data_IF_350354804730
#
_entry.id   IF_350354804730
#
_cell.length_a   1.000
_cell.length_b   1.000
_cell.length_c   1.000
_cell.angle_alpha   90.00
_cell.angle_beta   90.00
_cell.angle_gamma   90.00
#
_symmetry.space_group_name_H-M   'P 1'
#
loop_
_entity.id
_entity.type
_entity.pdbx_description
1 polymer ?
#
# COMPACT_ATOMS: atom_id res chain seq x y z
N UNK A 1 -14.82 -26.82 10.41
CA UNK A 1 -13.03 -27.10 10.11
C UNK A 1 -13.41 -27.82 8.81
N UNK A 2 -12.72 -26.59 7.86
CA UNK A 2 -13.08 -26.34 6.49
C UNK A 2 -12.93 -27.70 5.83
N UNK A 3 -12.96 -28.33 4.97
CA UNK A 3 -12.37 -29.58 4.38
C UNK A 3 -11.33 -29.35 3.40
N UNK A 4 -10.01 -29.30 3.60
CA UNK A 4 -9.02 -29.04 2.65
C UNK A 4 -9.10 -29.89 1.16
N UNK A 5 -9.59 -30.34 1.06
CA UNK A 5 -9.84 -31.28 -0.38
C UNK A 5 -10.99 -30.42 -1.16
N UNK A 6 -12.23 -29.21 -0.92
CA UNK A 6 -12.84 -27.96 -1.85
C UNK A 6 -11.66 -27.15 -1.53
N UNK A 7 -10.64 -27.12 -2.64
CA UNK A 7 -10.50 -25.46 -2.56
C UNK A 7 -11.40 -24.47 -2.47
N UNK A 8 -11.47 -23.40 -1.40
CA UNK A 8 -12.32 -22.40 -1.29
C UNK A 8 -12.24 -21.34 -2.69
N UNK A 9 -13.34 -21.95 -3.51
CA UNK A 9 -13.63 -20.98 -4.80
C UNK A 9 -13.34 -19.41 -4.24
N UNK A 10 -12.57 -19.22 -5.14
CA UNK A 10 -12.00 -17.72 -5.00
C UNK A 10 -13.29 -16.96 -5.50
N UNK A 11 -14.45 -17.05 -5.67
CA UNK A 11 -15.20 -16.87 -5.96
C UNK A 11 -15.72 -15.88 -4.59
N UNK A 12 -15.81 -14.36 -5.14
CA UNK A 12 -16.54 -13.68 -4.19
C UNK A 12 -14.91 -12.58 -4.45
N UNK A 13 -13.63 -13.09 -4.51
CA UNK A 13 -12.49 -12.32 -3.83
C UNK A 13 -12.51 -11.11 -5.44
N UNK A 14 -12.18 -9.68 -4.97
CA UNK A 14 -12.33 -8.94 -5.45
C UNK A 14 -11.22 -8.53 -6.47
N UNK A 15 -11.97 -8.14 -7.70
CA UNK A 15 -9.87 -7.54 -8.70
C UNK A 15 -10.11 -6.36 -8.27
N UNK A 16 -8.81 -5.73 -8.69
CA UNK A 16 -7.97 -4.94 -8.82
C UNK A 16 -7.36 -4.44 -10.07
N UNK A 17 -7.79 -3.31 -10.24
CA UNK A 17 -6.94 -2.90 -11.75
C UNK A 17 -6.12 -1.98 -11.26
N UNK A 18 -4.97 -2.07 -11.37
CA UNK A 18 -3.40 -0.64 -11.62
C UNK A 18 -3.22 -0.62 -12.61
N UNK A 19 -3.52 1.09 -12.46
CA UNK A 19 -2.91 1.99 -13.72
C UNK A 19 -1.73 2.33 -12.75
N UNK A 20 -1.00 2.44 -13.71
CA UNK A 20 0.55 3.77 -13.31
C UNK A 20 0.31 4.98 -13.44
N UNK A 21 0.23 5.80 -12.77
CA UNK A 21 0.90 7.17 -13.14
C UNK A 21 1.79 7.66 -13.37
N UNK A 22 1.00 8.25 -15.05
CA UNK A 22 1.89 8.28 -16.13
C UNK A 22 2.03 9.43 -15.77
N UNK A 23 0.55 10.44 -15.92
CA UNK A 23 1.00 12.06 -15.41
C UNK A 23 0.03 12.19 -13.78
N UNK A 24 0.65 13.18 -12.97
CA UNK A 24 -0.39 13.19 -11.84
C UNK A 24 -1.58 14.68 -12.42
N UNK A 25 -2.31 14.61 -13.57
CA UNK A 25 -3.03 15.74 -13.68
C UNK A 25 -4.62 15.13 -12.57
N UNK A 26 -4.37 15.90 -12.06
CA UNK A 26 -5.13 16.46 -11.41
C UNK A 26 -6.85 16.05 -11.52
N UNK A 27 -7.67 14.80 -11.45
CA UNK A 27 -8.87 14.91 -11.80
C UNK A 27 -9.87 15.70 -11.12
N UNK A 28 -10.69 16.67 -12.49
CA UNK A 28 -12.14 17.14 -11.74
C UNK A 28 -12.80 16.56 -11.34
N UNK A 29 -13.53 16.69 -10.09
CA UNK A 29 -14.44 16.12 -9.69
C UNK A 29 -15.55 16.96 -9.09
N UNK A 30 -16.91 17.09 -8.86
CA UNK A 30 -17.87 17.87 -8.63
C UNK A 30 -17.76 18.19 -6.99
N UNK A 31 -18.61 19.24 -6.55
CA UNK A 31 -18.12 19.67 -5.10
C UNK A 31 -18.58 18.24 -4.07
N UNK A 32 -19.30 17.77 -4.35
CA UNK A 32 -19.45 16.52 -3.39
C UNK A 32 -19.23 15.84 -3.16
N UNK A 33 -18.26 15.23 -4.39
CA UNK A 33 -17.27 14.36 -4.32
C UNK A 33 -16.00 15.12 -3.50
N UNK A 34 -15.49 16.39 -3.98
CA UNK A 34 -14.60 16.57 -3.31
C UNK A 34 -14.86 17.16 -1.55
N UNK A 35 -15.92 17.65 -1.12
CA UNK A 35 -16.45 17.13 0.57
C UNK A 35 -16.31 15.92 1.19
N UNK A 36 -17.09 14.60 0.19
CA UNK A 36 -16.49 13.40 0.78
C UNK A 36 -15.09 13.13 0.81
N UNK A 37 -14.33 13.43 -0.09
CA UNK A 37 -12.10 13.53 -0.27
C UNK A 37 -12.42 13.99 1.19
N UNK A 38 -12.64 15.35 1.44
CA UNK A 38 -12.02 16.21 2.66
C UNK A 38 -12.69 15.13 3.86
N UNK A 39 -13.65 14.82 3.88
CA UNK A 39 -14.14 14.36 5.26
C UNK A 39 -13.19 12.69 5.55
N UNK A 40 -12.91 12.03 4.43
CA UNK A 40 -11.98 11.06 4.49
C UNK A 40 -10.45 10.99 4.92
N UNK A 41 -10.13 12.43 3.97
CA UNK A 41 -8.82 12.32 4.99
C UNK A 41 -9.12 13.20 6.15
N UNK A 42 -9.67 14.03 6.48
CA UNK A 42 -9.89 14.39 8.18
C UNK A 42 -10.06 13.05 8.78
N UNK A 43 -11.16 12.72 8.55
CA UNK A 43 -11.19 11.05 9.51
C UNK A 43 -10.31 10.72 9.77
N UNK A 44 -9.80 9.95 8.65
CA UNK A 44 -7.71 9.39 8.87
C UNK A 44 -7.26 10.43 9.86
N UNK A 45 -6.52 11.36 9.60
CA UNK A 45 -5.76 12.73 10.59
C UNK A 45 -6.60 12.60 12.05
N UNK A 46 -8.15 12.62 12.14
CA UNK A 46 -8.36 12.28 13.26
C UNK A 46 -7.93 10.94 14.30
N UNK A 47 -8.28 9.70 13.42
CA UNK A 47 -7.85 8.61 13.60
C UNK A 47 -6.18 8.39 14.47
N UNK A 48 -5.54 8.90 13.16
CA UNK A 48 -4.05 9.19 13.63
C UNK A 48 -3.53 9.95 14.76
N UNK A 49 -4.35 11.17 14.62
CA UNK A 49 -3.86 11.65 16.07
C UNK A 49 -4.52 11.52 17.33
N UNK A 50 -5.77 10.33 17.30
CA UNK A 50 -6.20 9.68 18.52
C UNK A 50 -5.19 7.95 18.71
N UNK A 51 -4.41 8.02 18.07
CA UNK A 51 -3.53 6.83 18.32
C UNK A 51 -2.19 7.28 18.74
N UNK A 52 -1.72 8.58 18.29
CA UNK A 52 -0.46 8.96 19.18
C UNK A 52 -0.78 9.66 20.22
N UNK A 53 -1.93 10.63 20.65
CA UNK A 53 -2.04 10.62 22.03
C UNK A 53 -1.94 9.48 23.07
N UNK A 54 -2.15 8.15 22.34
CA UNK A 54 -2.65 7.82 23.65
C UNK A 54 -4.13 7.06 24.29
N UNK A 55 -4.79 7.84 22.98
CA UNK A 55 -6.43 7.94 23.31
C UNK A 55 -7.11 6.53 23.76
N UNK A 56 -7.64 6.80 24.84
CA UNK A 56 -8.60 5.38 25.37
C UNK A 56 -9.34 4.67 23.93
N UNK A 57 -9.41 3.35 24.38
CA UNK A 57 -9.42 2.46 23.42
C UNK A 57 -11.17 2.64 22.70
N UNK A 58 -12.14 3.49 23.34
CA UNK A 58 -13.42 3.48 22.61
C UNK A 58 -13.28 4.58 22.05
N UNK A 59 -12.25 5.57 22.41
CA UNK A 59 -12.17 7.15 21.29
C UNK A 59 -11.65 6.15 20.05
N UNK A 60 -10.58 5.46 20.37
CA UNK A 60 -9.98 5.23 18.93
C UNK A 60 -10.69 4.04 18.15
N UNK A 61 -11.55 3.35 18.74
CA UNK A 61 -13.08 3.12 17.81
C UNK A 61 -13.80 3.51 17.23
N UNK A 62 -13.75 4.21 17.89
CA UNK A 62 -14.73 5.93 17.41
C UNK A 62 -14.16 6.44 16.27
N UNK A 63 -13.14 6.37 16.28
CA UNK A 63 -12.77 7.42 14.98
C UNK A 63 -12.37 6.53 13.75
N UNK A 64 -11.88 5.27 14.18
CA UNK A 64 -11.99 3.61 13.69
C UNK A 64 -13.17 3.70 12.49
N UNK A 65 -14.60 3.77 13.54
CA UNK A 65 -15.48 3.50 12.55
C UNK A 65 -15.91 4.94 11.32
N UNK A 66 -15.90 5.86 12.04
CA UNK A 66 -15.80 7.38 11.80
C UNK A 66 -14.59 7.31 9.95
N UNK A 67 -13.37 6.58 10.09
CA UNK A 67 -12.85 7.02 9.03
C UNK A 67 -13.34 5.64 8.02
N UNK A 68 -13.84 4.83 8.04
CA UNK A 68 -14.50 3.21 7.88
C UNK A 68 -15.49 3.83 7.14
N UNK A 69 -16.42 4.74 7.59
CA UNK A 69 -17.82 4.80 6.68
C UNK A 69 -17.45 6.16 6.16
N UNK A 70 -16.56 7.26 6.40
CA UNK A 70 -16.13 8.25 5.38
C UNK A 70 -15.26 7.69 4.07
N UNK A 71 -15.11 6.77 4.23
CA UNK A 71 -13.55 6.31 3.63
C UNK A 71 -14.89 4.90 2.02
N UNK A 72 -15.57 4.22 2.77
CA UNK A 72 -16.62 3.88 2.15
C UNK A 72 -17.40 4.17 1.83
N UNK A 73 -17.48 5.87 1.57
CA UNK A 73 -18.74 6.78 1.02
C UNK A 73 -17.95 7.19 -0.06
N UNK A 74 -16.64 7.57 0.02
CA UNK A 74 -15.50 7.92 -0.97
C UNK A 74 -15.90 6.73 -2.09
N UNK A 75 -15.38 5.99 -1.55
CA UNK A 75 -15.28 4.28 -2.30
C UNK A 75 -16.19 4.54 -3.25
N UNK A 76 -17.66 4.36 -3.11
CA UNK A 76 -18.71 4.28 -3.71
C UNK A 76 -18.87 5.18 -4.20
N UNK A 77 -18.39 6.42 -4.38
CA UNK A 77 -19.06 7.44 -4.97
C UNK A 77 -18.06 7.23 -5.87
N UNK A 78 -17.08 7.16 -6.24
CA UNK A 78 -16.17 7.62 -7.22
C UNK A 78 -15.92 6.05 -8.04
N UNK A 79 -16.70 4.88 -7.38
CA UNK A 79 -16.90 4.31 -8.50
C UNK A 79 -18.07 3.94 -9.32
N UNK A 80 -18.83 4.54 -8.52
CA UNK A 80 -20.37 4.99 -9.38
C UNK A 80 -20.20 6.14 -10.85
N UNK A 81 -19.06 7.44 -10.58
CA UNK A 81 -18.82 7.56 -11.47
C UNK A 81 -17.27 7.59 -12.60
N UNK A 82 -17.05 6.71 -11.90
CA UNK A 82 -15.33 6.16 -12.39
C UNK A 82 -15.15 5.03 -12.58
N UNK A 83 -15.75 3.86 -12.38
CA UNK A 83 -15.05 2.79 -12.41
C UNK A 83 -14.99 1.57 -13.70
N UNK A 84 -14.10 0.97 -13.65
CA UNK A 84 -13.75 0.36 -14.59
C UNK A 84 -14.62 -0.69 -15.53
N UNK A 85 -14.74 -0.55 -16.62
CA UNK A 85 -16.03 -1.18 -18.05
C UNK A 85 -15.38 -2.78 -17.78
N UNK A 86 -16.05 -3.82 -17.22
CA UNK A 86 -15.90 -5.29 -17.56
C UNK A 86 -14.13 -5.66 -17.17
N UNK A 87 -13.82 -5.22 -16.19
CA UNK A 87 -12.39 -5.22 -15.69
C UNK A 87 -11.72 -6.52 -15.91
N UNK A 88 -12.48 -7.62 -15.51
CA UNK A 88 -12.56 -9.08 -16.45
C UNK A 88 -11.86 -9.34 -17.83
N UNK A 89 -12.05 -8.72 -18.23
CA UNK A 89 -11.85 -8.55 -20.01
C UNK A 89 -10.04 -8.07 -20.36
N UNK A 90 -9.88 -7.28 -19.05
CA UNK A 90 -8.30 -7.39 -19.24
C UNK A 90 -7.36 -8.29 -19.12
N UNK A 91 -6.41 -8.46 -20.14
CA UNK A 91 -5.44 -9.71 -20.16
C UNK A 91 -4.67 -9.15 -18.89
N UNK A 92 -4.57 -10.19 -18.10
CA UNK A 92 -3.60 -10.31 -16.98
C UNK A 92 -2.11 -10.15 -17.72
N UNK A 93 -1.15 -9.25 -17.14
CA UNK A 93 0.27 -9.34 -17.17
C UNK A 93 1.25 -9.98 -17.09
N UNK A 94 1.20 -10.92 -16.50
CA UNK A 94 1.86 -11.90 -15.47
C UNK A 94 0.91 -13.05 -15.11
N UNK A 95 0.47 -13.83 -16.20
CA UNK A 95 -1.24 -14.95 -16.01
C UNK A 95 -1.08 -15.08 -14.28
N UNK A 96 -0.10 -15.96 -14.10
CA UNK A 96 0.00 -16.63 -12.73
C UNK A 96 -0.77 -15.78 -11.17
N UNK A 97 0.64 -14.37 -11.14
CA UNK A 97 0.24 -14.02 -10.45
C UNK A 97 -1.61 -13.02 -10.42
N UNK A 98 -1.21 -12.48 -11.82
CA UNK A 98 -2.58 -11.65 -11.92
C UNK A 98 -4.06 -12.02 -11.36
N UNK A 99 -3.87 -13.48 -12.08
CA UNK A 99 -4.68 -14.57 -11.83
C UNK A 99 -5.16 -14.83 -10.21
N UNK A 100 -4.26 -15.34 -9.72
CA UNK A 100 -4.20 -15.65 -8.78
C UNK A 100 -4.66 -14.33 -7.16
N UNK A 101 -3.75 -13.45 -7.42
CA UNK A 101 -4.72 -11.95 -7.31
C UNK A 101 -5.62 -11.40 -7.39
N UNK A 102 -6.01 -11.60 -8.31
CA UNK A 102 -6.92 -11.06 -9.51
C UNK A 102 -6.55 -9.27 -9.51
N UNK A 103 -5.47 -9.37 -10.23
CA UNK A 103 -4.93 -7.60 -10.11
C UNK A 103 -4.82 -7.63 -12.15
N UNK A 104 -5.48 -6.96 -12.29
CA UNK A 104 -5.31 -6.22 -13.88
C UNK A 104 -4.16 -4.98 -13.78
N UNK A 105 -3.59 -4.48 -14.80
CA UNK A 105 -2.60 -3.46 -15.53
C UNK A 105 -3.74 -3.09 -16.53
N UNK A 106 -3.87 -1.76 -16.98
CA UNK A 106 -4.44 -0.68 -17.66
C UNK A 106 -3.65 0.41 -17.87
N UNK A 107 -3.60 1.25 -18.26
CA UNK A 107 -3.81 3.09 -18.38
C UNK A 107 -5.29 3.13 -18.15
N UNK A 108 -5.29 3.46 -16.43
CA UNK A 108 -6.29 4.44 -15.64
C UNK A 108 -6.42 5.96 -16.31
N UNK A 109 -7.65 6.24 -16.17
CA UNK A 109 -8.02 7.81 -16.42
C UNK A 109 -7.69 8.45 -15.03
N UNK A 110 -6.86 9.28 -14.69
CA UNK A 110 -6.91 10.11 -13.33
C UNK A 110 -8.24 9.60 -12.37
N UNK A 111 -9.37 10.09 -12.66
CA UNK A 111 -10.77 9.54 -11.77
C UNK A 111 -10.62 7.91 -11.32
N UNK A 112 -10.80 6.95 -12.37
CA UNK A 112 -10.38 5.48 -12.61
C UNK A 112 -9.31 5.20 -10.98
N UNK A 113 -8.38 5.72 -11.43
CA UNK A 113 -7.20 5.68 -10.36
C UNK A 113 -7.47 6.04 -9.14
N UNK A 114 -8.35 7.33 -8.74
CA UNK A 114 -8.26 7.55 -7.89
C UNK A 114 -9.91 6.79 -7.18
N UNK A 115 -11.15 6.22 -7.84
CA UNK A 115 -12.07 4.69 -7.68
C UNK A 115 -11.02 3.76 -7.00
N UNK A 116 -10.52 2.94 -7.83
CA UNK A 116 -9.44 1.90 -7.33
C UNK A 116 -8.76 2.13 -6.34
N UNK A 117 -7.93 3.34 -6.22
CA UNK A 117 -7.09 3.17 -4.91
C UNK A 117 -8.11 3.75 -3.60
N UNK A 118 -9.04 4.58 -3.76
CA UNK A 118 -10.05 4.71 -2.88
C UNK A 118 -10.78 3.41 -2.21
N UNK A 119 -10.98 2.35 -3.31
CA UNK A 119 -11.47 0.95 -2.89
C UNK A 119 -10.56 0.11 -2.15
N UNK A 120 -9.43 0.17 -2.33
CA UNK A 120 -8.18 -0.63 -1.72
C UNK A 120 -8.23 -0.28 -0.24
N UNK A 121 -8.29 1.35 -0.46
CA UNK A 121 -7.96 1.75 0.83
C UNK A 121 -9.35 1.39 2.37
N UNK A 122 -10.88 1.65 1.29
CA UNK A 122 -11.73 1.69 1.90
C UNK A 122 -11.42 -0.19 2.86
N UNK A 123 -11.32 -0.75 1.92
CA UNK A 123 -11.09 -2.38 1.87
C UNK A 123 -10.63 -2.93 3.21
N UNK A 124 -9.28 -2.09 3.12
CA UNK A 124 -7.96 -2.48 3.71
C UNK A 124 -8.12 -2.05 5.12
N UNK A 125 -8.84 -0.80 5.52
CA UNK A 125 -9.01 0.04 6.41
C UNK A 125 -10.00 -0.77 7.45
N UNK A 126 -11.18 -1.22 6.40
CA UNK A 126 -12.53 -2.18 7.14
C UNK A 126 -11.84 -3.30 7.49
N UNK A 127 -10.86 -3.87 7.25
CA UNK A 127 -9.80 -4.89 7.77
C UNK A 127 -9.08 -4.35 8.78
N UNK A 128 -8.56 -3.42 8.83
CA UNK A 128 -7.47 -3.72 9.71
C UNK A 128 -7.90 -2.76 11.30
N UNK A 129 -9.30 -2.15 11.08
CA UNK A 129 -10.02 -2.37 12.38
C UNK A 129 -10.43 -3.87 13.11
N UNK A 130 -10.25 -4.93 12.81
CA UNK A 130 -10.27 -6.19 13.42
C UNK A 130 -8.82 -6.95 13.53
N UNK A 131 -7.97 -6.16 13.00
CA UNK A 131 -6.98 -7.55 12.69
C UNK A 131 -5.98 -6.88 14.10
N UNK A 132 -5.57 -7.26 14.84
CA UNK A 132 -4.05 -6.75 15.98
C UNK A 132 -3.01 -6.77 15.49
N UNK A 133 -2.40 -5.66 15.27
CA UNK A 133 -1.14 -4.93 14.61
C UNK A 133 -0.68 -4.42 16.12
N UNK A 134 0.97 -4.03 16.12
CA UNK A 134 1.19 -3.04 16.73
C UNK A 134 1.17 -1.85 15.85
N UNK A 135 0.77 -1.09 17.32
CA UNK A 135 0.43 0.73 16.96
C UNK A 135 1.04 1.20 15.97
N UNK A 136 2.42 1.17 15.64
CA UNK A 136 3.33 1.48 14.72
C UNK A 136 2.80 1.46 13.39
N UNK A 137 2.86 -0.07 12.96
CA UNK A 137 2.25 -0.51 11.68
C UNK A 137 0.84 -0.02 11.69
N UNK A 138 -0.39 -0.05 12.36
CA UNK A 138 -1.37 0.72 12.21
C UNK A 138 -1.20 1.89 11.38
N UNK A 139 -0.41 2.80 12.10
CA UNK A 139 -0.32 4.28 11.86
C UNK A 139 0.55 4.51 10.88
N UNK A 140 1.38 3.81 10.36
CA UNK A 140 2.39 3.57 8.85
C UNK A 140 1.06 3.34 7.65
N UNK A 141 -0.04 2.37 7.91
CA UNK A 141 -0.73 2.07 7.01
C UNK A 141 -2.05 3.36 7.09
N UNK A 142 -2.55 3.73 8.33
CA UNK A 142 -3.29 5.22 7.76
C UNK A 142 -2.63 6.28 7.52
N UNK A 143 -0.97 6.37 7.87
CA UNK A 143 -0.70 7.95 7.08
C UNK A 143 -0.40 7.37 5.91
N UNK A 144 -0.22 6.20 5.38
CA UNK A 144 0.25 6.23 4.06
C UNK A 144 -1.59 6.00 3.08
N UNK A 145 -2.46 5.78 3.63
CA UNK A 145 -4.17 5.85 3.01
C UNK A 145 -3.82 7.29 3.44
N UNK A 146 -3.73 8.31 3.91
CA UNK A 146 -4.02 9.48 3.63
C UNK A 146 -2.89 10.33 3.14
N UNK A 147 -1.83 10.07 2.72
CA UNK A 147 -1.28 10.40 1.75
C UNK A 147 -1.49 10.03 0.51
N UNK A 148 -1.79 9.01 -0.12
CA UNK A 148 -2.73 8.49 -1.07
C UNK A 148 -3.60 9.24 -1.61
N UNK A 149 -4.68 9.52 -0.45
CA UNK A 149 -5.93 10.55 -0.99
C UNK A 149 -5.07 11.95 -0.98
N UNK A 150 -4.01 12.29 -0.21
CA UNK A 150 -3.57 13.56 -0.67
C UNK A 150 -2.64 13.97 -1.77
N UNK A 151 -2.27 12.62 -2.57
CA UNK A 151 -1.46 12.99 -3.82
C UNK A 151 -2.83 12.78 -5.02
N UNK A 152 -3.90 11.93 -4.71
CA UNK A 152 -4.95 11.75 -5.64
C UNK A 152 -6.19 13.31 -5.67
N UNK A 153 -5.21 14.17 -5.02
CA UNK A 153 -6.53 15.34 -4.44
C UNK A 153 -6.78 16.28 -6.01
N UNK A 154 -7.92 16.56 -5.81
CA UNK A 154 -8.19 17.15 -7.17
C UNK A 154 -7.89 18.87 -7.31
N UNK A 155 -7.30 18.71 -8.55
CA UNK A 155 -6.86 20.44 -8.79
C UNK A 155 -8.15 21.50 -7.99
N UNK A 156 -7.97 21.89 -7.16
CA UNK A 156 -8.48 23.33 -6.88
C UNK A 156 -9.13 23.94 -8.31
N UNK A 157 -10.39 23.97 -8.50
CA UNK A 157 -10.51 25.12 -9.69
C UNK A 157 -9.94 26.52 -9.51
N UNK A 158 -10.03 26.80 -8.33
CA UNK A 158 -9.96 28.35 -8.15
C UNK A 158 -8.70 28.89 -8.51
N UNK A 159 -8.91 29.51 -9.83
CA UNK A 159 -8.12 29.98 -10.33
C UNK A 159 -6.45 30.75 -9.27
N UNK A 160 -5.94 30.19 -9.03
CA UNK A 160 -4.81 31.03 -8.58
C UNK A 160 -3.62 30.94 -9.74
N UNK A 161 -3.50 32.55 -10.70
CA UNK A 161 -1.77 32.17 -10.86
C UNK A 161 -1.10 32.23 -9.41
N UNK A 162 0.10 31.13 -9.73
CA UNK A 162 0.83 31.13 -9.22
C UNK A 162 1.41 31.78 -7.48
N UNK A 163 1.39 31.00 -6.54
CA UNK A 163 2.39 30.88 -5.36
C UNK A 163 2.02 29.39 -4.95
N UNK A 164 3.24 28.72 -4.74
CA UNK A 164 3.01 27.33 -3.69
C UNK A 164 3.60 27.96 -2.39
N UNK A 165 2.72 28.01 -1.69
CA UNK A 165 2.52 27.92 -0.12
C UNK A 165 1.23 28.64 0.39
N UNK A 166 -0.06 27.57 0.64
CA UNK A 166 -0.83 28.20 1.45
C UNK A 166 -0.98 26.51 2.34
N UNK A 167 -0.98 26.02 3.57
CA UNK A 167 -1.43 25.22 4.65
C UNK A 167 -2.67 26.00 4.93
N UNK A 168 -3.81 25.12 5.84
CA UNK A 168 -5.04 25.69 5.36
C UNK A 168 -5.07 26.32 6.69
N UNK A 169 -6.38 27.31 6.92
CA UNK A 169 -7.28 27.24 7.95
C UNK A 169 -8.61 26.67 7.46
N UNK A 170 -9.42 25.56 7.95
CA UNK A 170 -10.56 24.90 8.06
C UNK A 170 -11.04 24.74 9.61
N UNK A 171 -12.16 25.71 9.31
CA UNK A 171 -13.00 25.79 10.21
C UNK A 171 -13.93 24.65 9.97
N UNK A 172 -14.35 23.40 10.55
CA UNK A 172 -15.45 22.04 10.42
C UNK A 172 -16.72 23.01 10.74
N UNK A 173 -17.26 23.06 9.54
CA UNK A 173 -18.96 22.73 10.31
C UNK A 173 -19.34 21.57 11.28
N UNK A 174 -19.59 22.07 12.71
CA UNK A 174 -20.57 21.53 13.29
C UNK A 174 -21.92 20.98 12.73
N UNK A 175 -22.08 19.66 12.42
CA UNK A 175 -23.38 19.51 11.88
C UNK A 175 -23.14 17.87 11.23
N UNK A 176 -22.77 16.89 11.82
CA UNK A 176 -23.07 15.45 11.29
C UNK A 176 -24.56 15.15 11.99
N UNK A 177 -25.34 14.45 11.06
CA UNK A 177 -26.45 14.12 11.00
C UNK A 177 -26.69 12.24 12.19
N UNK A 178 -27.92 12.72 12.88
CA UNK A 178 -27.78 11.67 14.09
C UNK A 178 -28.09 10.46 13.15
N UNK A 179 -27.72 8.90 13.49
CA UNK A 179 -27.59 7.40 13.67
C UNK A 179 -29.73 7.32 12.77
N UNK A 180 -29.11 6.61 11.71
CA UNK A 180 -30.98 6.55 11.20
C UNK A 180 -30.27 4.86 11.72
N UNK A 181 -31.69 4.72 12.70
CA UNK A 181 -31.87 3.04 12.83
C UNK A 181 -32.02 1.74 11.63
N UNK A 182 -31.87 0.91 11.93
CA UNK A 182 -31.73 0.22 10.32
C UNK A 182 -33.75 -0.69 10.88
N UNK A 183 -34.31 -0.67 10.05
CA UNK A 183 -35.61 -2.03 10.27
C UNK A 183 -35.21 -2.92 8.98
N UNK A 184 -35.22 -3.40 9.35
CA UNK A 184 -35.42 -5.02 8.56
C UNK A 184 -36.76 -5.49 8.04
N UNK A 185 -37.35 -5.41 6.99
CA UNK A 185 -37.39 -7.00 6.77
C UNK A 185 -38.04 -6.47 4.78
N UNK A 186 -37.64 -7.96 5.02
CA UNK A 186 -37.92 -8.84 3.18
C UNK A 186 -36.68 -9.07 2.08
N UNK A 187 -37.03 -9.98 1.82
CA UNK A 187 -35.93 -10.10 -0.15
C UNK A 187 -37.07 -10.12 -1.06
N UNK A 188 -36.62 -9.19 -1.29
CA UNK A 188 -36.80 -8.87 -3.22
C UNK A 188 -35.71 -8.98 -4.14
N UNK A 189 -35.47 -10.37 -4.68
CA UNK A 189 -34.51 -10.40 -5.65
C UNK A 189 -35.58 -9.72 -7.05
N UNK A 190 -34.21 -8.79 -7.72
CA UNK A 190 -34.44 -7.80 -8.37
C UNK A 190 -33.55 -7.24 -9.50
N UNK A 191 -33.04 -7.38 -9.69
CA UNK A 191 -32.61 -5.94 -11.25
C UNK A 191 -31.63 -4.84 -10.63
N UNK A 192 -30.56 -5.13 -10.77
CA UNK A 192 -29.25 -3.68 -10.72
C UNK A 192 -28.88 -3.27 -8.94
N UNK A 193 -29.10 -4.39 -8.02
CA UNK A 193 -28.79 -3.96 -6.79
C UNK A 193 -27.60 -3.78 -6.60
N UNK A 194 -27.09 -2.16 -6.02
CA UNK A 194 -25.91 -1.60 -5.93
C UNK A 194 -25.28 -2.53 -4.98
N UNK A 195 -24.06 -3.24 -5.25
CA UNK A 195 -23.84 -4.60 -4.29
C UNK A 195 -23.11 -3.86 -3.11
N UNK A 196 -23.50 -4.99 -2.10
CA UNK A 196 -23.43 -4.71 -0.37
C UNK A 196 -22.00 -4.42 -0.41
N UNK A 197 -22.39 -2.88 0.64
CA UNK A 197 -20.80 -2.79 0.82
C UNK A 197 -19.89 -3.83 1.12
N UNK A 198 -18.85 -3.68 0.77
CA UNK A 198 -18.03 -4.75 1.61
C UNK A 198 -18.25 -5.10 2.92
N UNK A 199 -18.16 -6.38 3.50
CA UNK A 199 -18.14 -5.87 4.71
C UNK A 199 -17.02 -6.51 5.19
N UNK A 200 -15.94 -7.06 5.99
CA UNK A 200 -15.17 -7.68 6.51
C UNK A 200 -15.44 -9.08 7.38
N UNK A 201 -15.59 -9.89 6.97
CA UNK A 201 -15.80 -10.89 8.35
C UNK A 201 -15.06 -11.10 9.01
N UNK A 202 -13.62 -10.60 8.95
CA UNK A 202 -12.85 -11.44 9.50
C UNK A 202 -11.98 -12.62 8.81
N UNK A 203 -12.38 -13.43 7.80
CA UNK A 203 -11.60 -13.79 7.20
C UNK A 203 -10.50 -13.68 6.50
N UNK A 204 -9.20 -14.55 7.31
CA UNK A 204 -7.63 -14.51 6.93
C UNK A 204 -7.45 -14.43 5.41
N UNK A 205 -8.20 -15.08 4.61
CA UNK A 205 -7.95 -15.56 2.87
C UNK A 205 -7.77 -14.03 2.45
N UNK A 206 -9.86 -14.00 2.78
CA UNK A 206 -10.13 -12.31 2.24
C UNK A 206 -8.84 -11.35 2.37
N UNK A 207 -8.47 -11.17 4.08
CA UNK A 207 -7.10 -10.35 4.32
C UNK A 207 -6.39 -10.58 3.25
N UNK A 208 -5.58 -11.70 3.02
CA UNK A 208 -4.52 -11.90 2.62
C UNK A 208 -4.83 -10.81 0.90
N UNK A 209 -5.99 -11.37 0.52
CA UNK A 209 -5.58 -10.69 -0.92
C UNK A 209 -6.12 -9.23 -1.11
N UNK A 210 -6.85 -8.78 0.16
CA UNK A 210 -7.41 -7.33 -0.36
C UNK A 210 -5.79 -6.35 0.57
N UNK A 211 -5.32 -6.95 1.75
CA UNK A 211 -4.18 -6.05 1.98
C UNK A 211 -3.18 -6.30 0.63
N UNK A 212 -2.87 -7.72 0.20
CA UNK A 212 -1.96 -7.59 -0.96
C UNK A 212 -2.56 -6.44 -2.16
N UNK A 213 -3.63 -6.08 -1.94
CA UNK A 213 -4.36 -5.53 -3.56
C UNK A 213 -3.88 -3.80 -2.93
N UNK A 214 -3.90 -3.87 -1.62
CA UNK A 214 -3.28 -2.37 -1.40
C UNK A 214 -2.12 -1.72 -0.93
N UNK A 215 -1.04 -3.07 -0.74
CA UNK A 215 0.47 -3.03 -0.90
C UNK A 215 0.66 -3.01 -2.14
N UNK A 216 0.29 -3.23 -3.45
CA UNK A 216 0.42 -3.47 -4.65
C UNK A 216 0.16 -2.05 -5.22
N UNK A 217 -0.83 -1.10 -4.87
CA UNK A 217 -1.40 0.25 -4.91
C UNK A 217 -0.25 1.26 -4.45
N UNK A 218 0.27 1.07 -2.90
CA UNK A 218 1.40 1.65 -2.54
C UNK A 218 2.42 1.64 -3.35
N UNK A 219 2.74 0.34 -3.71
CA UNK A 219 4.32 0.01 -4.26
C UNK A 219 4.00 0.72 -5.64
N UNK A 220 3.30 1.17 -6.31
CA UNK A 220 3.38 1.51 -7.87
C UNK A 220 3.20 3.19 -7.39
N UNK A 221 2.63 3.98 -6.25
CA UNK A 221 2.68 5.09 -6.09
C UNK A 221 4.13 5.68 -5.83
N UNK A 222 5.10 4.51 -4.58
CA UNK A 222 6.37 4.90 -4.55
C UNK A 222 7.03 4.99 -5.28
N UNK A 223 6.99 4.40 -6.30
CA UNK A 223 8.11 4.55 -7.59
C UNK A 223 7.24 5.27 -8.36
N UNK A 224 6.59 5.86 -8.56
CA UNK A 224 5.93 7.06 -9.03
C UNK A 224 6.75 8.08 -8.34
N UNK A 225 6.73 8.39 -7.05
CA UNK A 225 7.59 9.29 -6.44
C UNK A 225 8.42 9.18 -6.39
N UNK A 226 9.46 8.44 -6.46
CA UNK A 226 10.69 8.18 -6.98
C UNK A 226 11.35 8.57 -8.09
N UNK A 227 10.71 8.13 -8.90
CA UNK A 227 10.61 8.67 -10.24
C UNK A 227 10.92 10.38 -10.70
N UNK A 228 9.77 10.89 -10.25
CA UNK A 228 9.46 11.99 -10.41
C UNK A 228 10.81 12.57 -9.38
N UNK A 229 11.34 12.35 -8.15
CA UNK A 229 12.03 13.24 -7.35
C UNK A 229 13.52 12.68 -7.99
N UNK A 230 13.57 11.78 -8.83
CA UNK A 230 15.02 11.52 -9.72
C UNK A 230 14.91 12.79 -10.87
N UNK A 231 13.59 13.07 -11.09
CA UNK A 231 13.44 13.85 -12.55
C UNK A 231 14.08 15.50 -11.78
N UNK A 232 13.34 15.52 -10.70
CA UNK A 232 13.86 16.92 -9.82
C UNK A 232 15.20 16.92 -9.53
N UNK A 233 15.80 15.78 -9.16
CA UNK A 233 16.89 16.41 -8.42
C UNK A 233 18.34 16.20 -9.88
N UNK A 234 17.69 15.67 -11.08
CA UNK A 234 18.32 15.81 -11.89
C UNK A 234 18.15 17.31 -12.29
N UNK A 235 16.96 18.00 -12.29
CA UNK A 235 16.72 19.40 -12.81
C UNK A 235 17.62 20.18 -11.51
N UNK A 236 18.17 19.91 -10.63
CA UNK A 236 18.36 20.58 -9.88
C UNK A 236 17.60 21.63 -8.55
N UNK A 237 16.17 20.75 -8.54
CA UNK A 237 15.34 21.23 -7.87
C UNK A 237 15.16 19.78 -6.98
N UNK A 238 16.03 20.70 -5.35
CA UNK A 238 16.52 19.87 -4.38
C UNK A 238 15.27 19.24 -3.18
N UNK A 239 14.59 21.10 -3.34
CA UNK A 239 13.51 21.16 -2.42
C UNK A 239 12.17 19.90 -2.75
N UNK A 240 11.93 20.32 -3.77
CA UNK A 240 10.88 19.07 -4.60
C UNK A 240 11.24 18.05 -4.52
N UNK A 241 12.51 17.55 -5.12
CA UNK A 241 12.67 16.11 -4.96
C UNK A 241 12.86 15.48 -3.27
N UNK A 242 13.34 16.43 -2.30
CA UNK A 242 13.31 15.92 -1.40
C UNK A 242 11.96 16.06 -0.67
N UNK A 243 10.94 16.78 -1.28
CA UNK A 243 9.41 16.16 -0.41
C UNK A 243 8.91 15.15 -1.01
N UNK A 244 9.18 14.82 -2.64
CA UNK A 244 8.96 13.32 -3.14
C UNK A 244 9.54 12.03 -2.44
N UNK A 245 10.85 12.21 -2.17
CA UNK A 245 10.89 11.17 -1.71
C UNK A 245 10.73 11.11 -0.50
N UNK A 246 9.90 12.02 0.53
CA UNK A 246 9.51 11.81 1.71
C UNK A 246 8.43 11.49 1.99
N UNK A 247 7.67 12.07 1.06
CA UNK A 247 6.33 11.28 0.93
C UNK A 247 6.46 9.60 0.46
N UNK A 248 7.60 9.14 -0.46
CA UNK A 248 7.89 8.30 -1.09
C UNK A 248 8.12 6.89 0.09
N UNK A 249 9.23 7.75 1.10
CA UNK A 249 9.29 7.12 2.24
C UNK A 249 7.53 6.81 3.62
N UNK A 250 7.01 7.65 3.38
CA UNK A 250 6.07 7.37 4.28
C UNK A 250 5.30 6.31 3.30
N UNK A 251 4.85 6.03 1.86
CA UNK A 251 4.25 4.69 1.23
C UNK A 251 5.15 3.98 1.41
N UNK A 252 6.90 3.53 1.72
CA UNK A 252 7.58 2.44 2.09
C UNK A 252 6.92 1.73 3.23
N UNK A 253 7.29 2.56 4.03
CA UNK A 253 6.57 2.37 5.50
C UNK A 253 4.98 2.15 5.71
N UNK A 254 4.30 2.29 4.98
CA UNK A 254 2.81 2.04 4.69
C UNK A 254 2.98 0.66 4.06
N UNK A 255 3.33 0.26 2.87
CA UNK A 255 3.75 -1.38 2.53
C UNK A 255 4.25 -2.49 3.28
N UNK A 256 5.29 -2.00 3.99
CA UNK A 256 5.91 -2.70 4.78
C UNK A 256 5.03 -3.40 6.06
N UNK A 257 3.90 -1.77 6.65
CA UNK A 257 3.08 -2.23 7.34
C UNK A 257 1.64 -2.87 7.00
N UNK A 258 1.54 -2.84 5.73
CA UNK A 258 0.36 -3.85 5.08
C UNK A 258 0.73 -5.21 4.63
N UNK A 259 2.43 -5.44 4.85
CA UNK A 259 2.76 -7.11 4.52
C UNK A 259 2.43 -7.78 6.09
N UNK A 260 2.67 -6.82 6.78
CA UNK A 260 2.35 -7.46 8.54
C UNK A 260 1.03 -7.39 8.77
N UNK A 261 0.64 -7.02 8.31
CA UNK A 261 -1.08 -6.79 7.89
C UNK A 261 -1.46 -8.22 7.23
N UNK A 262 -0.91 -8.05 5.62
CA UNK A 262 -1.42 -9.18 5.46
C UNK A 262 -1.54 -10.88 5.65
N UNK A 263 -0.19 -11.17 6.47
CA UNK A 263 0.82 -11.88 7.45
C UNK A 263 -0.29 -11.95 8.76
N UNK A 264 -1.00 -11.57 9.29
CA UNK A 264 -1.73 -11.06 10.52
C UNK A 264 -2.68 -12.11 10.90
N UNK A 265 -2.02 -13.71 10.66
CA UNK A 265 -2.75 -14.88 10.66
C UNK A 265 -2.14 -16.43 11.60
N UNK A 266 -3.24 -17.45 12.13
CA UNK A 266 -2.27 -18.11 12.61
C UNK A 266 -1.30 -18.58 11.49
N UNK A 267 -0.09 -19.19 11.51
CA UNK A 267 1.12 -19.60 10.52
C UNK A 267 0.12 -20.91 10.00
N UNK A 268 -0.17 -21.87 11.16
CA UNK A 268 -0.82 -22.87 10.73
C UNK A 268 -1.87 -22.76 9.27
N UNK A 269 -2.80 -21.49 9.67
CA UNK A 269 -3.23 -21.30 8.70
C UNK A 269 -3.01 -20.81 7.20
N UNK A 270 -1.84 -19.86 7.59
CA UNK A 270 -1.03 -20.02 6.12
C UNK A 270 -0.63 -21.23 5.77
N UNK A 271 -0.24 -21.86 6.54
CA UNK A 271 0.43 -23.30 6.02
C UNK A 271 -0.46 -23.98 5.46
N UNK A 272 -1.93 -24.71 5.71
CA UNK A 272 -2.66 -25.76 5.45
C UNK A 272 -3.25 -24.77 4.42
N UNK A 273 -3.35 -23.64 4.21
CA UNK A 273 -4.83 -22.71 3.81
C UNK A 273 -4.21 -21.92 2.54
N UNK A 274 -3.71 -21.14 2.97
CA UNK A 274 -2.92 -19.80 2.03
C UNK A 274 -1.79 -20.76 1.17
N UNK A 275 -0.65 -20.93 1.78
CA UNK A 275 0.64 -21.41 0.72
C UNK A 275 -0.13 -22.30 -0.13
N UNK A 276 -0.78 -23.69 0.26
CA UNK A 276 -1.25 -24.69 -1.08
C UNK A 276 -1.94 -23.78 -2.17
N UNK A 277 -2.56 -23.00 -1.93
CA UNK A 277 -3.20 -21.94 -2.80
C UNK A 277 -2.33 -21.37 -3.98
N UNK A 278 -1.37 -21.44 -3.84
CA UNK A 278 0.16 -20.10 -3.93
C UNK A 278 1.22 -21.73 -4.64
N UNK A 279 0.51 -22.47 -5.14
CA UNK A 279 1.11 -24.30 -5.60
C UNK A 279 0.11 -24.66 -6.56
N UNK A 280 0.99 -25.05 -7.81
CA UNK A 280 -0.04 -26.46 -8.24
C UNK A 280 -0.89 -27.51 -7.73
N UNK A 281 -2.12 -27.96 -7.74
CA UNK A 281 -2.43 -27.23 -9.26
C UNK A 281 -3.49 -26.14 -8.92
N UNK A 282 -3.65 -25.38 -8.06
CA UNK A 282 -4.41 -24.03 -7.91
C UNK A 282 -3.70 -23.03 -8.79
N UNK A 283 -2.43 -23.06 -8.92
CA UNK A 283 -1.83 -22.05 -9.97
C UNK A 283 -1.12 -23.20 -11.11
N UNK A 284 -0.85 -22.62 -12.21
CA UNK A 284 -0.11 -23.25 -12.85
C UNK A 284 1.45 -23.58 -12.73
N UNK A 285 2.33 -22.51 -11.94
CA UNK A 285 3.12 -23.00 -11.59
C UNK A 285 3.47 -22.65 -10.09
N UNK A 286 4.44 -22.73 -9.14
CA UNK A 286 4.75 -22.04 -8.03
C UNK A 286 4.93 -20.15 -7.83
N UNK A 287 3.90 -19.39 -7.26
CA UNK A 287 3.91 -18.02 -7.05
C UNK A 287 5.40 -17.92 -6.05
N UNK A 288 5.97 -16.79 -6.64
CA UNK A 288 6.98 -15.95 -6.41
C UNK A 288 7.25 -14.40 -5.84
N UNK A 289 7.46 -13.93 -5.32
CA UNK A 289 7.27 -12.54 -5.09
C UNK A 289 8.41 -11.52 -6.72
N UNK A 290 9.10 -12.55 -7.16
CA UNK A 290 9.76 -12.13 -8.52
C UNK A 290 8.55 -11.41 -9.54
N UNK A 291 7.65 -12.77 -9.22
CA UNK A 291 6.77 -12.35 -10.75
C UNK A 291 5.68 -10.92 -10.03
N UNK A 292 5.71 -10.39 -9.02
CA UNK A 292 5.01 -9.38 -8.43
C UNK A 292 5.81 -8.00 -9.40
N UNK A 293 4.87 -7.57 -10.47
CA UNK A 293 5.15 -6.33 -11.11
C UNK A 293 5.66 -5.07 -10.91
N UNK A 294 4.32 -5.21 -9.33
CA UNK A 294 4.29 -3.75 -9.04
C UNK A 294 5.71 -3.22 -7.83
N UNK A 295 6.48 -4.60 -7.03
CA UNK A 295 7.36 -4.37 -6.53
C UNK A 295 8.86 -4.36 -7.41
N UNK A 296 8.89 -5.11 -8.14
CA UNK A 296 9.83 -4.82 -9.43
C UNK A 296 10.01 -3.36 -9.76
N UNK A 297 8.86 -2.97 -10.36
CA UNK A 297 9.13 -1.23 -10.33
C UNK A 297 9.79 -0.57 -8.97
N UNK A 298 9.13 -0.63 -7.82
CA UNK A 298 9.40 0.16 -6.82
C UNK A 298 10.51 -0.25 -7.08
N UNK A 299 11.27 -1.22 -7.21
CA UNK A 299 13.08 -2.06 -6.80
C UNK A 299 13.91 -0.89 -8.04
N UNK A 300 12.93 -0.96 -9.37
CA UNK A 300 13.75 -0.44 -10.25
C UNK A 300 14.18 1.30 -10.19
N UNK A 301 12.88 1.48 -9.62
CA UNK A 301 12.84 3.42 -8.82
C UNK A 301 14.32 3.48 -8.26
N UNK A 302 13.62 2.75 -7.02
CA UNK A 302 15.29 2.74 -5.66
C UNK A 302 16.48 3.06 -6.28
N UNK A 303 16.53 1.64 -7.41
CA UNK A 303 18.00 1.80 -8.09
C UNK A 303 18.54 3.13 -8.92
N UNK A 304 17.25 2.94 -9.74
CA UNK A 304 17.53 4.58 -10.31
C UNK A 304 17.53 5.86 -9.44
N UNK A 305 17.37 5.94 -8.37
CA UNK A 305 17.69 7.33 -7.32
C UNK A 305 19.04 7.08 -7.07
N UNK A 306 19.65 5.55 -6.75
CA UNK A 306 20.95 5.61 -6.52
C UNK A 306 21.82 5.96 -7.77
N UNK A 307 21.25 5.64 -8.85
CA UNK A 307 22.36 5.94 -9.74
C UNK A 307 22.10 7.38 -10.34
N UNK A 308 20.65 7.81 -9.87
CA UNK A 308 20.77 9.48 -10.21
C UNK A 308 21.44 10.45 -9.20
N UNK A 309 21.99 9.76 -8.10
CA UNK A 309 22.35 10.74 -6.65
C UNK A 309 23.52 9.47 -6.12
N UNK A 310 24.32 9.22 -7.08
CA UNK A 310 25.19 8.22 -6.65
C UNK A 310 26.46 9.03 -4.89
N UNK A 311 26.25 10.08 -4.77
CA UNK A 311 27.49 11.35 -3.53
C UNK A 311 27.29 10.77 -2.21
N UNK A 312 28.41 9.46 -1.86
CA UNK A 312 28.40 9.01 -0.21
C UNK A 312 27.61 10.45 0.49
N UNK A 313 26.88 10.19 1.83
CA UNK A 313 25.78 10.54 2.25
C UNK A 313 26.83 11.92 2.99
N UNK A 314 27.86 11.68 3.66
CA UNK A 314 28.52 13.00 3.90
C UNK A 314 28.93 14.07 2.75
N UNK A 315 29.14 13.47 1.53
CA UNK A 315 29.25 14.28 0.69
C UNK A 315 28.05 15.19 -0.09
N UNK A 316 26.89 14.59 -0.13
CA UNK A 316 25.36 15.11 -0.49
C UNK A 316 25.20 15.84 0.37
N UNK A 317 25.62 15.84 1.81
CA UNK A 317 24.78 16.42 2.73
C UNK A 317 25.53 18.06 2.99
N UNK A 318 26.91 17.80 2.53
CA UNK A 318 27.41 19.26 2.91
C UNK A 318 27.20 20.35 1.47
N UNK A 319 26.37 19.70 0.23
CA UNK A 319 25.97 20.91 -0.64
C UNK A 319 24.38 20.51 -1.19
N UNK A 320 23.67 19.82 -0.33
CA UNK A 320 22.58 19.25 -0.85
C UNK A 320 21.75 18.66 0.19
N UNK A 321 21.67 19.27 1.30
CA UNK A 321 21.25 18.61 2.48
C UNK A 321 20.25 17.50 2.46
N UNK A 322 19.15 18.50 2.63
CA UNK A 322 17.58 17.96 2.28
C UNK A 322 16.92 17.16 0.96
N UNK A 323 18.04 16.83 -0.07
CA UNK A 323 18.12 15.60 -0.71
C UNK A 323 19.14 14.82 -0.02
N UNK A 324 20.21 14.54 0.63
CA UNK A 324 20.53 13.12 1.76
C UNK A 324 19.57 13.03 2.53
N UNK A 325 19.14 13.90 3.51
CA UNK A 325 18.14 13.44 4.31
C UNK A 325 17.06 12.46 3.94
N UNK A 326 16.37 13.11 2.68
CA UNK A 326 15.37 12.73 2.18
C UNK A 326 15.75 10.73 1.47
N UNK A 327 16.88 10.88 0.84
CA UNK A 327 17.40 9.77 0.21
C UNK A 327 17.94 8.76 1.40
N UNK A 328 18.11 9.43 2.49
CA UNK A 328 18.47 8.48 3.55
C UNK A 328 17.42 7.57 4.09
N UNK A 329 16.22 8.55 4.24
CA UNK A 329 14.77 8.38 4.67
C UNK A 329 14.20 6.92 3.83
N UNK A 330 14.26 7.07 2.26
CA UNK A 330 13.52 6.20 1.61
C UNK A 330 14.69 4.72 1.63
N UNK A 331 15.96 5.16 1.42
CA UNK A 331 16.75 3.72 1.98
C UNK A 331 16.71 2.97 3.05
N UNK A 332 16.96 3.42 4.28
CA UNK A 332 16.61 3.10 5.79
C UNK A 332 15.02 2.27 5.45
N UNK A 333 13.91 3.20 4.98
CA UNK A 333 12.70 2.55 4.73
C UNK A 333 12.51 1.03 3.89
N UNK A 334 13.43 1.22 2.85
CA UNK A 334 13.61 -0.23 1.89
C UNK A 334 14.02 -1.50 3.07
N UNK A 335 15.63 -1.23 3.90
CA UNK A 335 15.76 -2.19 4.16
C UNK A 335 15.18 -2.46 5.93
N UNK A 336 14.30 -1.79 6.06
CA UNK A 336 13.03 -2.32 7.22
C UNK A 336 11.93 -3.23 6.54
N UNK A 337 11.59 -2.65 5.48
CA UNK A 337 10.79 -3.61 4.77
C UNK A 337 11.43 -4.40 4.74
N UNK A 338 12.82 -5.21 4.30
CA UNK A 338 13.14 -6.57 3.98
C UNK A 338 13.55 -7.26 5.38
N UNK A 339 13.71 -6.53 6.74
CA UNK A 339 13.65 -6.79 7.67
C UNK A 339 12.70 -7.69 7.94
N UNK A 340 11.58 -6.80 8.19
CA UNK A 340 10.22 -7.41 8.46
C UNK A 340 9.66 -8.49 7.98
N UNK A 341 9.94 -8.09 6.64
CA UNK A 341 9.82 -9.19 5.76
C UNK A 341 10.31 -10.75 6.30
N UNK A 342 11.66 -10.66 6.46
CA UNK A 342 12.47 -11.70 6.78
C UNK A 342 11.77 -12.59 8.42
N UNK A 343 11.33 -11.43 9.40
CA UNK A 343 10.59 -11.65 10.82
C UNK A 343 9.14 -12.65 10.12
N UNK A 344 8.64 -12.28 9.21
CA UNK A 344 7.12 -12.82 8.43
C UNK A 344 7.17 -13.71 8.01
N UNK A 345 8.76 -13.97 7.20
CA UNK A 345 8.63 -15.27 6.78
C UNK A 345 9.22 -16.04 7.50
N UNK A 346 10.01 -16.05 8.70
CA UNK A 346 10.47 -16.60 9.66
C UNK A 346 9.01 -16.87 10.64
N UNK A 347 8.05 -16.32 10.59
CA UNK A 347 7.21 -16.87 11.60
C UNK A 347 6.03 -17.89 10.99
N UNK A 348 5.60 -16.99 9.64
CA UNK A 348 4.88 -18.23 8.64
C UNK A 348 5.51 -19.55 8.03
N UNK A 349 6.62 -19.37 7.64
CA UNK A 349 7.05 -20.46 7.03
C UNK A 349 7.82 -21.16 7.97
N UNK A 350 8.38 -20.59 8.50
CA UNK A 350 9.57 -21.04 9.69
C UNK A 350 11.18 -21.17 8.95
N UNK A 351 11.36 -22.53 9.02
CA UNK A 351 12.59 -23.35 8.90
C UNK A 351 12.46 -23.70 7.10
N UNK A 352 11.42 -23.65 6.51
CA UNK A 352 10.77 -24.09 5.51
C UNK A 352 11.51 -23.52 3.96
N UNK A 353 11.22 -24.16 2.81
CA UNK A 353 11.50 -23.43 1.49
C UNK A 353 10.74 -22.42 0.87
N UNK A 354 10.86 -21.70 0.09
CA UNK A 354 10.59 -20.89 -0.38
C UNK A 354 9.70 -21.96 -2.05
N UNK A 355 8.63 -21.72 -2.37
CA UNK A 355 7.65 -22.67 -3.14
C UNK A 355 8.46 -23.06 -4.30
N UNK A 356 9.38 -22.07 -4.62
CA UNK A 356 10.07 -21.72 -6.16
C UNK A 356 11.88 -22.46 -5.81
N UNK A 357 12.18 -22.95 -4.47
CA UNK A 357 13.47 -23.23 -4.47
C UNK A 357 13.80 -24.75 -4.62
N UNK A 358 14.53 -25.11 -5.59
CA UNK A 358 14.64 -26.56 -5.87
C UNK A 358 14.69 -27.50 -4.92
N UNK A 359 14.56 -28.60 -5.05
CA UNK A 359 14.46 -29.84 -4.05
C UNK A 359 15.64 -30.11 -3.70
N UNK A 360 16.72 -29.56 -4.49
CA UNK A 360 18.19 -30.01 -3.69
C UNK A 360 19.04 -28.76 -2.87
N UNK A 361 18.59 -27.71 -2.60
CA UNK A 361 19.25 -26.84 -1.91
C UNK A 361 18.40 -26.58 0.00
N UNK A 362 19.53 -26.68 -0.02
CA UNK A 362 20.19 -26.73 1.32
C UNK A 362 19.48 -24.93 2.34
N UNK A 363 18.89 -24.13 1.34
CA UNK A 363 18.39 -22.78 1.87
C UNK A 363 17.22 -22.81 1.92
N UNK A 364 16.76 -22.02 3.15
CA UNK A 364 15.17 -21.90 3.11
C UNK A 364 14.90 -20.06 3.30
N UNK A 365 13.70 -20.22 3.04
CA UNK A 365 13.21 -19.09 2.46
C UNK A 365 13.73 -17.83 3.34
N UNK A 366 13.74 -17.49 4.40
CA UNK A 366 14.18 -16.66 5.28
C UNK A 366 15.90 -16.51 5.23
N UNK A 367 16.78 -17.54 5.19
CA UNK A 367 18.11 -17.40 4.25
C UNK A 367 18.37 -17.12 3.08
N UNK A 368 17.32 -16.98 2.24
CA UNK A 368 17.64 -16.51 1.12
C UNK A 368 17.33 -14.69 1.03
N UNK A 369 16.32 -14.34 2.03
CA UNK A 369 15.81 -13.06 2.30
C UNK A 369 16.69 -12.10 3.03
N UNK A 370 17.60 -13.12 3.79
CA UNK A 370 18.74 -12.23 4.54
C UNK A 370 19.90 -11.82 4.21
N UNK A 371 20.09 -12.74 2.87
CA UNK A 371 21.41 -12.60 1.64
C UNK A 371 20.75 -11.88 0.90
N UNK A 372 19.66 -11.46 0.63
CA UNK A 372 19.21 -10.28 -0.28
C UNK A 372 19.31 -8.66 1.12
N UNK A 373 18.96 -8.95 1.90
CA UNK A 373 19.01 -7.79 3.22
C UNK A 373 20.43 -7.61 2.84
N UNK A 374 21.45 -8.34 3.19
CA UNK A 374 22.70 -8.03 3.70
C UNK A 374 23.42 -7.61 2.12
N UNK A 375 23.07 -7.89 0.72
CA UNK A 375 23.58 -7.27 -0.44
C UNK A 375 22.97 -5.54 -0.20
N UNK A 376 21.63 -5.42 -0.30
CA UNK A 376 21.40 -3.96 0.05
C UNK A 376 21.88 -3.46 0.72
N UNK A 377 22.05 -3.92 2.10
CA UNK A 377 22.85 -3.08 3.47
C UNK A 377 24.25 -2.83 2.75
N UNK A 378 24.85 -3.80 2.12
CA UNK A 378 26.23 -3.26 2.01
C UNK A 378 26.37 -1.94 0.45
N UNK A 379 25.58 -2.32 -0.08
CA UNK A 379 25.16 -1.58 -1.36
C UNK A 379 24.80 0.55 -1.25
N UNK A 380 24.03 0.40 -0.19
CA UNK A 380 23.46 1.24 0.42
C UNK A 380 24.66 2.06 1.44
N UNK A 381 25.03 1.47 1.98
CA UNK A 381 26.59 1.66 3.10
C UNK A 381 27.16 3.15 3.19
N UNK A 382 27.41 3.56 1.93
CA UNK A 382 27.91 4.89 1.58
C UNK A 382 26.64 5.98 1.20
N UNK A 383 26.34 5.29 1.54
CA UNK A 383 24.86 6.42 0.56
C UNK A 383 24.09 6.83 1.94
N UNK A 384 24.37 6.27 2.82
CA UNK A 384 23.13 6.44 4.01
C UNK A 384 24.20 7.15 5.45
N UNK A 385 23.86 7.86 6.13
CA UNK A 385 24.54 8.47 7.63
C UNK A 385 24.45 7.50 8.09
N UNK A 386 23.98 6.52 8.71
CA UNK A 386 24.24 5.13 9.57
C UNK A 386 24.43 3.95 9.23
N UNK A 387 24.80 3.72 7.58
CA UNK A 387 25.36 2.65 7.09
C UNK A 387 25.85 1.84 7.48
N UNK A 388 25.67 0.78 7.79
CA UNK A 388 26.17 -1.25 8.25
C UNK A 388 27.99 -0.99 7.70
N UNK A 389 28.75 0.34 8.94
CA UNK A 389 29.67 -0.20 8.13
C UNK A 389 30.65 -1.07 8.80
N UNK A 390 30.08 -2.07 9.74
CA UNK A 390 30.89 -3.10 10.15
C UNK A 390 30.70 -3.93 8.73
N UNK A 391 29.60 -4.07 7.85
CA UNK A 391 29.61 -5.08 7.53
C UNK A 391 30.70 -5.15 5.95
N UNK A 392 31.60 -3.67 5.96
CA UNK A 392 32.49 -3.78 4.44
C UNK A 392 34.05 -4.09 5.10
N UNK A 393 34.24 -4.25 6.46
CA UNK A 393 35.36 -4.59 7.31
C UNK A 393 35.84 -6.18 7.24
N UNK A 394 34.45 -6.91 7.02
CA UNK A 394 34.74 -8.21 6.78
C UNK A 394 34.96 -8.83 5.28
N UNK A 395 34.93 -8.22 4.23
CA UNK A 395 35.60 -8.39 3.02
C UNK A 395 36.87 -8.22 2.52
N UNK A 396 37.73 -7.73 3.18
CA UNK A 396 39.12 -7.14 2.95
C UNK A 396 39.92 -8.44 3.78
#
# INVERSE_FOLDING_TARGET
MVDPADPAPLDGVPLLVVGYPVEWERARFDAATRAMWASAEASLGMLMDAMQRGGNSTEVARRFEFAVDSTAALAARLDSIAGVDDPWRLPPPVPVHSDYFRVRHTPLTPRQQAAQTAVAVFRTLADLRLTMLEINDVLAEVASMSLLFRLLRPASTAGTNGSAADGPPFDVPAGAPPNGTAGSDGPTAGEGGAAAPYRPDGDWMDRWFLVHHYYFVLNVYAAALIHRAVEQARAGADGPAAAALADAAVLIRGFTAAMIHSGAMPAKYYQDVVRPTMSPPHVSINLTGVMQIEHRRYRAAVEELITAVPEPYADLMLTRPELADARDEVLEADLLDLERHITLAAVLVGGERSLVQPGTTTQNATSTLRKMRHMRAANYCPLMQFGDRWLTRMSR
#
